data_IF_320755046639
#
_entry.id   IF_320755046639
#
_cell.length_a   1.000
_cell.length_b   1.000
_cell.length_c   1.000
_cell.angle_alpha   90.00
_cell.angle_beta   90.00
_cell.angle_gamma   90.00
#
_symmetry.space_group_name_H-M   'P 1'
#
loop_
_entity.id
_entity.type
_entity.pdbx_description
1 polymer ?
#
# COMPACT_ATOMS: atom_id res chain seq x y z
N UNK A 1 30.91 0.58 -36.04
CA UNK A 1 30.72 -0.72 -36.15
C UNK A 1 29.89 -1.13 -37.51
N UNK A 2 29.46 -2.06 -38.22
CA UNK A 2 28.81 -2.44 -39.66
C UNK A 2 26.71 -2.42 -38.59
N UNK A 3 26.62 -1.56 -39.79
CA UNK A 3 25.00 -1.59 -39.76
C UNK A 3 24.23 -2.99 -39.33
N UNK A 4 24.92 -3.55 -40.06
CA UNK A 4 24.37 -5.03 -39.39
C UNK A 4 24.46 -5.37 -38.06
N UNK A 5 25.61 -5.04 -37.97
CA UNK A 5 25.35 -5.52 -35.97
C UNK A 5 24.86 -4.80 -35.44
N UNK A 6 24.31 -3.44 -35.09
CA UNK A 6 23.54 -2.37 -34.81
C UNK A 6 22.44 -3.18 -34.85
N UNK A 7 21.98 -3.82 -35.63
CA UNK A 7 20.55 -4.35 -36.37
C UNK A 7 20.49 -5.39 -35.13
N UNK A 8 21.56 -6.33 -35.78
CA UNK A 8 21.43 -7.93 -34.85
C UNK A 8 21.05 -7.27 -33.43
N UNK A 9 21.98 -6.49 -32.78
CA UNK A 9 21.72 -5.97 -31.07
C UNK A 9 20.91 -5.19 -30.90
N UNK A 10 19.80 -4.76 -31.86
CA UNK A 10 18.89 -4.08 -31.79
C UNK A 10 17.43 -5.29 -31.72
N UNK A 11 17.66 -5.80 -32.84
CA UNK A 11 15.98 -6.87 -32.64
C UNK A 11 16.73 -7.85 -31.18
N UNK A 12 18.14 -8.22 -31.12
CA UNK A 12 18.14 -9.05 -29.72
C UNK A 12 17.57 -8.59 -28.63
N UNK A 13 18.05 -7.23 -28.41
CA UNK A 13 17.49 -6.46 -27.18
C UNK A 13 15.88 -6.16 -27.20
N UNK A 14 15.57 -5.96 -28.11
CA UNK A 14 14.09 -5.99 -28.52
C UNK A 14 13.54 -7.38 -27.96
N UNK A 15 13.95 -8.25 -28.69
CA UNK A 15 13.45 -9.49 -28.49
C UNK A 15 13.53 -10.32 -26.76
N UNK A 16 14.61 -9.73 -26.31
CA UNK A 16 15.02 -10.46 -24.92
C UNK A 16 13.98 -9.63 -23.87
N UNK A 17 13.48 -7.79 -24.18
CA UNK A 17 12.70 -6.90 -23.39
C UNK A 17 11.11 -8.11 -23.36
N UNK A 18 10.86 -8.33 -24.76
CA UNK A 18 9.56 -8.98 -25.06
C UNK A 18 9.92 -10.16 -24.58
N UNK A 19 10.98 -10.83 -24.03
CA UNK A 19 11.09 -12.26 -22.96
C UNK A 19 10.89 -12.03 -21.73
N UNK A 20 11.69 -11.00 -21.68
CA UNK A 20 11.25 -10.46 -19.77
C UNK A 20 9.88 -9.98 -19.47
N UNK A 21 9.46 -9.37 -20.16
CA UNK A 21 7.58 -9.26 -20.27
C UNK A 21 6.96 -10.41 -20.03
N UNK A 22 7.36 -11.76 -20.75
CA UNK A 22 6.68 -12.97 -20.99
C UNK A 22 6.70 -13.79 -20.30
N UNK A 23 7.57 -13.46 -19.04
CA UNK A 23 8.83 -14.49 -18.32
C UNK A 23 8.99 -14.01 -16.95
N UNK A 24 8.83 -12.65 -16.58
CA UNK A 24 9.33 -12.18 -15.39
C UNK A 24 8.13 -11.33 -14.68
N UNK A 25 7.41 -12.20 -13.86
CA UNK A 25 6.39 -11.82 -13.44
C UNK A 25 6.66 -11.17 -11.71
N UNK A 26 6.13 -10.61 -11.16
CA UNK A 26 5.90 -9.65 -10.05
C UNK A 26 6.33 -10.20 -8.91
N UNK A 27 6.01 -11.68 -8.31
CA UNK A 27 6.20 -12.35 -7.67
C UNK A 27 7.86 -13.60 -7.77
N UNK A 28 8.50 -12.99 -8.75
CA UNK A 28 9.89 -14.25 -8.87
C UNK A 28 11.20 -13.18 -7.85
N UNK A 29 11.54 -14.07 -6.93
CA UNK A 29 12.80 -13.12 -6.55
C UNK A 29 13.77 -12.57 -7.12
N UNK A 30 13.75 -13.71 -8.79
CA UNK A 30 14.91 -13.35 -9.19
C UNK A 30 14.77 -11.88 -9.95
N UNK A 31 13.52 -11.17 -10.18
CA UNK A 31 13.32 -10.07 -10.82
C UNK A 31 14.05 -8.83 -9.82
N UNK A 32 13.87 -9.14 -8.35
CA UNK A 32 14.58 -7.94 -7.15
C UNK A 32 15.79 -8.81 -7.07
N UNK A 33 16.20 -9.82 -7.29
CA UNK A 33 17.74 -10.26 -7.39
C UNK A 33 19.09 -10.06 -8.61
N UNK A 34 18.67 -9.13 -9.22
CA UNK A 34 18.88 -8.45 -10.71
C UNK A 34 18.44 -8.45 -11.97
N UNK A 35 17.11 -8.91 -11.27
CA UNK A 35 16.44 -9.04 -12.75
C UNK A 35 16.18 -7.43 -13.35
N UNK A 36 15.47 -6.53 -12.07
CA UNK A 36 15.62 -4.97 -12.86
C UNK A 36 17.01 -4.51 -13.17
N UNK A 37 17.92 -5.00 -12.67
CA UNK A 37 19.64 -4.24 -13.49
C UNK A 37 19.29 -4.83 -15.02
N UNK A 38 19.12 -6.42 -15.53
CA UNK A 38 19.03 -6.87 -16.71
C UNK A 38 18.02 -6.31 -17.73
N UNK A 39 17.12 -6.12 -16.73
CA UNK A 39 15.95 -5.24 -18.04
C UNK A 39 16.41 -3.76 -17.98
N UNK A 40 17.11 -3.25 -17.00
CA UNK A 40 17.55 -1.50 -16.96
C UNK A 40 18.59 -1.53 -18.01
N UNK A 41 19.87 -2.64 -17.90
CA UNK A 41 20.77 -2.44 -19.30
C UNK A 41 20.31 -3.04 -20.37
N UNK A 42 19.69 -3.98 -20.77
CA UNK A 42 19.29 -4.40 -21.83
C UNK A 42 18.44 -3.05 -22.68
N UNK A 43 17.31 -2.15 -21.66
CA UNK A 43 16.96 -1.48 -22.26
C UNK A 43 17.50 -0.37 -22.75
N UNK A 44 18.69 0.57 -21.83
CA UNK A 44 19.97 0.98 -22.13
C UNK A 44 20.63 0.67 -23.33
N UNK A 45 21.04 -0.74 -23.66
CA UNK A 45 21.61 -0.62 -24.97
C UNK A 45 20.65 -0.68 -26.02
N UNK A 46 18.67 -1.17 -26.16
CA UNK A 46 18.17 -0.87 -27.20
C UNK A 46 18.22 0.51 -27.82
N UNK A 47 17.78 1.91 -26.59
CA UNK A 47 18.07 2.91 -26.62
C UNK A 47 19.09 3.64 -26.84
N UNK A 48 20.09 3.19 -26.80
CA UNK A 48 21.72 3.53 -27.72
C UNK A 48 22.07 3.15 -28.90
N UNK A 49 20.95 1.70 -29.69
CA UNK A 49 21.18 1.23 -30.75
C UNK A 49 20.10 2.12 -31.75
N UNK A 50 18.98 2.46 -31.30
CA UNK A 50 18.19 2.76 -31.89
C UNK A 50 17.93 4.13 -32.08
N UNK A 51 18.77 5.22 -31.52
CA UNK A 51 19.26 6.42 -31.57
C UNK A 51 20.41 6.28 -32.73
N UNK A 52 20.99 5.24 -32.60
CA UNK A 52 22.57 5.99 -33.62
C UNK A 52 21.65 6.06 -34.85
N UNK A 53 22.50 6.86 -35.80
CA UNK A 53 22.03 7.42 -37.03
C UNK A 53 22.07 5.90 -38.43
N UNK A 54 22.73 5.01 -37.99
CA UNK A 54 23.31 4.00 -38.74
C UNK A 54 22.46 2.26 -38.35
N UNK A 55 20.95 2.68 -37.82
CA UNK A 55 19.95 1.64 -37.37
C UNK A 55 19.35 1.89 -37.91
N UNK A 56 18.84 0.14 -38.50
CA UNK A 56 17.30 0.33 -39.07
C UNK A 56 16.11 -0.08 -38.62
N UNK A 57 16.67 -0.47 -37.20
CA UNK A 57 15.75 -1.16 -36.75
C UNK A 57 15.00 -0.38 -36.15
N UNK A 58 15.58 0.95 -35.65
CA UNK A 58 15.03 2.14 -35.03
C UNK A 58 14.36 3.08 -36.53
N UNK A 59 14.67 2.76 -37.54
CA UNK A 59 13.56 3.74 -38.22
C UNK A 59 12.50 3.39 -38.88
N UNK A 60 12.66 1.88 -39.01
CA UNK A 60 11.55 0.92 -40.28
C UNK A 60 10.84 0.48 -39.03
N UNK A 61 11.11 -0.22 -37.88
CA UNK A 61 10.40 -1.11 -36.69
C UNK A 61 9.53 0.00 -35.77
N UNK A 62 10.39 0.44 -34.87
CA UNK A 62 10.07 1.46 -33.82
C UNK A 62 9.61 2.92 -33.98
N UNK A 63 9.94 3.18 -35.44
CA UNK A 63 9.96 4.69 -36.08
C UNK A 63 8.54 4.85 -37.05
N UNK A 64 7.78 3.45 -36.78
CA UNK A 64 6.66 3.56 -37.64
C UNK A 64 5.73 4.30 -36.56
N UNK A 65 4.65 5.03 -37.61
CA UNK A 65 3.87 5.95 -37.05
C UNK A 65 3.41 5.89 -36.12
N UNK A 66 2.04 4.71 -36.22
CA UNK A 66 1.63 4.52 -34.65
C UNK A 66 1.93 4.48 -33.61
N UNK A 67 3.52 3.20 -33.79
CA UNK A 67 4.06 3.11 -32.49
C UNK A 67 4.78 4.76 -31.88
N UNK A 68 5.35 5.44 -32.71
CA UNK A 68 5.18 6.81 -32.36
C UNK A 68 4.57 7.84 -32.22
N UNK A 69 2.83 7.77 -32.07
CA UNK A 69 2.60 8.37 -31.70
C UNK A 69 2.09 7.89 -30.35
N UNK A 70 1.44 6.71 -30.48
CA UNK A 70 1.52 5.78 -28.87
C UNK A 70 2.66 6.48 -27.40
N UNK A 71 4.13 6.24 -28.52
CA UNK A 71 5.48 6.48 -27.42
C UNK A 71 5.40 8.27 -27.27
N UNK A 72 4.84 9.29 -27.88
CA UNK A 72 5.15 10.56 -27.68
C UNK A 72 3.98 11.33 -26.59
N UNK A 73 2.61 10.08 -26.69
CA UNK A 73 1.54 9.73 -25.63
C UNK A 73 1.83 8.78 -24.31
N UNK A 74 3.09 8.13 -24.04
CA UNK A 74 2.58 7.23 -23.51
C UNK A 74 2.57 7.59 -21.55
N UNK A 75 3.27 8.92 -21.24
CA UNK A 75 2.69 9.52 -20.21
C UNK A 75 1.49 9.93 -19.97
N UNK A 76 1.00 10.76 -20.73
CA UNK A 76 -0.42 10.86 -20.59
C UNK A 76 -1.27 9.55 -20.86
N UNK A 77 -0.73 8.64 -21.20
CA UNK A 77 -1.84 7.04 -21.13
C UNK A 77 -1.62 6.50 -20.21
N UNK A 78 -0.19 6.80 -19.37
CA UNK A 78 -0.24 5.91 -18.21
C UNK A 78 -0.72 7.21 -16.70
N UNK A 79 -0.89 8.40 -17.01
CA UNK A 79 -1.52 9.28 -16.02
C UNK A 79 -3.55 8.77 -16.18
N UNK A 80 -3.78 9.07 -17.52
CA UNK A 80 -5.50 8.92 -17.22
C UNK A 80 -6.14 7.43 -17.46
N UNK A 81 -5.06 6.61 -17.78
CA UNK A 81 -5.78 5.27 -17.55
C UNK A 81 -5.98 5.03 -15.99
N UNK A 82 -5.64 5.31 -14.98
CA UNK A 82 -5.57 4.88 -13.51
C UNK A 82 -7.22 5.54 -13.79
N UNK A 83 -7.06 6.78 -13.35
CA UNK A 83 -8.36 7.26 -13.10
C UNK A 83 -9.56 6.96 -14.19
N UNK A 84 -9.18 6.61 -15.27
CA UNK A 84 -10.48 5.83 -16.04
C UNK A 84 -11.28 4.56 -15.62
N UNK A 85 -10.10 3.91 -15.12
CA UNK A 85 -10.43 2.50 -15.14
C UNK A 85 -11.17 2.39 -13.10
N UNK A 86 -10.94 3.29 -12.17
CA UNK A 86 -11.14 3.63 -11.49
C UNK A 86 -12.54 4.12 -11.31
N UNK A 87 -13.01 4.38 -12.25
CA UNK A 87 -14.85 5.26 -12.47
C UNK A 87 -15.44 4.80 -13.32
N UNK A 88 -15.09 3.44 -13.63
CA UNK A 88 -15.69 2.62 -14.67
C UNK A 88 -15.72 1.57 -14.12
N UNK A 89 -15.61 0.91 -12.96
CA UNK A 89 -16.17 -0.47 -12.65
C UNK A 89 -16.84 -1.42 -12.54
N UNK A 90 -16.75 -2.35 -13.14
CA UNK A 90 -17.80 -3.15 -13.97
C UNK A 90 -18.95 -3.49 -12.47
N UNK A 91 -19.95 -3.78 -12.81
CA UNK A 91 -20.93 -4.17 -11.78
C UNK A 91 -21.60 -2.79 -10.88
N UNK A 92 -20.44 -2.00 -10.60
CA UNK A 92 -20.30 -0.73 -9.67
C UNK A 92 -20.87 0.79 -10.23
N UNK A 93 -19.94 0.97 -11.17
CA UNK A 93 -20.01 2.29 -11.74
C UNK A 93 -20.81 2.06 -12.74
N UNK A 94 -20.23 1.26 -13.90
CA UNK A 94 -20.97 1.05 -15.20
C UNK A 94 -21.61 -1.06 -15.29
N UNK A 95 -22.83 -0.69 -15.72
CA UNK A 95 -23.14 -1.90 -16.05
C UNK A 95 -22.42 -2.78 -17.42
N UNK A 96 -21.29 -2.70 -18.02
CA UNK A 96 -20.92 -2.95 -18.83
C UNK A 96 -19.56 -3.97 -18.07
N UNK A 97 -19.33 -5.15 -18.60
CA UNK A 97 -18.00 -5.94 -18.66
C UNK A 97 -17.02 -6.56 -19.78
N UNK A 98 -16.02 -7.22 -19.19
CA UNK A 98 -15.08 -7.83 -20.25
C UNK A 98 -14.99 -7.35 -21.23
N UNK A 99 -14.45 -7.66 -22.51
CA UNK A 99 -13.71 -7.15 -23.50
C UNK A 99 -14.38 -5.35 -24.54
N UNK A 100 -15.76 -5.60 -23.96
CA UNK A 100 -16.43 -4.34 -24.40
C UNK A 100 -16.18 -3.11 -23.83
N UNK A 101 -15.69 -3.31 -22.23
CA UNK A 101 -15.81 -2.45 -21.55
C UNK A 101 -13.77 -1.64 -21.66
N UNK A 102 -12.81 -3.10 -21.33
CA UNK A 102 -11.48 -3.13 -21.86
C UNK A 102 -11.60 -1.96 -23.17
N UNK A 103 -11.75 -2.63 -24.07
CA UNK A 103 -11.88 -1.74 -25.37
C UNK A 103 -12.59 0.00 -24.94
N UNK A 104 -13.81 0.35 -24.37
CA UNK A 104 -14.08 1.72 -24.17
C UNK A 104 -13.41 2.30 -23.36
N UNK A 105 -12.00 1.60 -21.97
CA UNK A 105 -11.18 2.16 -21.54
C UNK A 105 -10.58 2.50 -22.30
N UNK A 106 -9.79 2.04 -23.09
CA UNK A 106 -8.75 1.78 -23.97
C UNK A 106 -9.18 2.92 -24.63
N UNK A 107 -10.07 3.39 -25.30
CA UNK A 107 -10.57 3.92 -26.47
C UNK A 107 -10.61 6.01 -25.62
N UNK A 108 -10.84 5.63 -24.82
CA UNK A 108 -11.37 6.64 -23.63
C UNK A 108 -10.26 7.03 -23.22
N UNK A 109 -8.98 6.36 -22.57
CA UNK A 109 -7.97 6.80 -22.16
C UNK A 109 -6.52 7.42 -23.51
N UNK A 110 -6.95 6.58 -24.70
CA UNK A 110 -6.30 7.27 -25.87
C UNK A 110 -6.46 8.04 -25.99
N UNK A 111 -7.83 9.07 -25.82
CA UNK A 111 -8.67 10.29 -26.33
C UNK A 111 -8.33 11.61 -24.96
N UNK A 112 -8.35 11.37 -24.18
CA UNK A 112 -7.77 12.09 -22.92
C UNK A 112 -6.60 12.16 -22.90
N UNK A 113 -5.63 11.22 -23.18
CA UNK A 113 -3.97 10.82 -23.13
C UNK A 113 -4.03 12.01 -24.92
N UNK A 114 -4.57 11.99 -25.85
CA UNK A 114 -4.21 12.85 -26.76
C UNK A 114 -4.97 13.82 -26.73
N UNK A 115 -5.58 14.38 -26.11
CA UNK A 115 -6.55 15.96 -25.66
C UNK A 115 -5.49 16.66 -24.81
N UNK A 116 -4.90 15.92 -23.76
CA UNK A 116 -3.74 16.46 -22.81
C UNK A 116 -2.65 16.41 -23.51
N UNK A 117 -1.80 15.61 -23.93
CA UNK A 117 -0.82 15.98 -24.91
C UNK A 117 -0.87 16.58 -26.39
N UNK A 118 -2.18 17.41 -26.90
CA UNK A 118 -2.02 18.32 -27.44
C UNK A 118 -2.23 19.94 -27.11
N UNK A 119 -2.74 19.79 -25.76
CA UNK A 119 -3.37 20.79 -24.95
C UNK A 119 -2.82 21.32 -23.63
N UNK A 120 -2.41 20.08 -23.34
CA UNK A 120 -1.38 20.38 -21.84
C UNK A 120 0.12 20.24 -22.28
N UNK A 121 0.52 19.34 -22.50
CA UNK A 121 1.89 18.90 -23.04
C UNK A 121 2.94 19.85 -24.01
N UNK A 122 1.88 19.82 -25.02
CA UNK A 122 2.77 20.02 -26.46
C UNK A 122 2.93 21.57 -25.88
N UNK A 123 1.96 22.92 -25.96
CA UNK A 123 2.16 23.74 -25.31
C UNK A 123 3.43 24.15 -24.18
N UNK A 124 3.39 23.21 -22.73
CA UNK A 124 4.36 23.30 -21.69
C UNK A 124 5.83 23.12 -22.64
N UNK A 125 5.86 21.52 -23.35
CA UNK A 125 7.16 21.44 -23.27
C UNK A 125 7.85 22.60 -24.66
N UNK A 126 6.82 23.14 -25.32
CA UNK A 126 7.33 24.77 -26.69
C UNK A 126 7.51 25.89 -25.64
N UNK A 127 7.49 25.85 -24.43
CA UNK A 127 8.36 26.92 -23.20
C UNK A 127 6.37 27.91 -23.31
N UNK A 128 5.38 27.89 -23.44
CA UNK A 128 4.06 28.43 -23.21
C UNK A 128 4.16 28.79 -21.40
N UNK A 129 4.72 28.06 -21.00
CA UNK A 129 4.93 27.94 -19.00
C UNK A 129 6.25 29.26 -19.39
N UNK A 130 7.12 28.80 -20.04
CA UNK A 130 8.63 30.27 -19.67
C UNK A 130 7.83 31.18 -20.12
N UNK A 131 7.16 31.34 -21.17
CA UNK A 131 6.75 32.62 -22.09
C UNK A 131 5.43 33.41 -20.95
N UNK A 132 4.86 32.60 -20.25
CA UNK A 132 3.59 33.01 -19.77
C UNK A 132 4.56 33.27 -18.49
N UNK A 133 4.87 32.82 -17.91
CA UNK A 133 6.40 33.35 -16.64
C UNK A 133 7.37 34.93 -16.48
N UNK A 134 7.76 34.72 -17.81
CA UNK A 134 8.44 36.16 -18.18
C UNK A 134 7.55 37.63 -18.59
N UNK A 135 6.61 37.00 -18.91
CA UNK A 135 5.42 38.06 -19.74
C UNK A 135 4.82 38.34 -18.26
N UNK A 136 4.85 37.31 -17.03
CA UNK A 136 4.34 37.78 -15.48
C UNK A 136 5.26 38.72 -15.02
N UNK A 137 6.63 38.24 -14.78
CA UNK A 137 7.61 39.14 -14.54
C UNK A 137 7.94 40.23 -15.31
N UNK A 138 7.83 40.38 -16.42
CA UNK A 138 7.89 41.78 -16.91
C UNK A 138 6.75 42.44 -17.25
N UNK A 139 6.10 42.57 -16.74
CA UNK A 139 4.62 43.27 -16.27
C UNK A 139 4.86 44.71 -15.22
N UNK A 140 6.09 45.02 -15.13
CA UNK A 140 6.27 46.39 -14.32
C UNK A 140 6.38 47.49 -15.06
N UNK A 141 5.52 47.32 -16.27
CA UNK A 141 5.19 48.58 -17.09
C UNK A 141 3.63 48.55 -17.12
N UNK A 142 3.68 49.89 -16.32
CA UNK A 142 1.98 50.31 -15.92
C UNK A 142 1.52 51.04 -17.53
N UNK A 143 1.12 50.37 -18.07
CA UNK A 143 0.18 50.55 -19.57
C UNK A 143 -0.59 49.15 -20.16
N UNK A 144 -1.39 48.68 -20.04
CA UNK A 144 -2.46 48.09 -20.77
C UNK A 144 -3.58 47.25 -20.06
N UNK A 145 -4.66 47.66 -19.85
CA UNK A 145 -5.78 47.29 -18.90
C UNK A 145 -6.25 46.17 -20.27
N UNK A 146 -5.50 45.03 -20.86
CA UNK A 146 -5.52 44.17 -21.84
C UNK A 146 -5.24 42.74 -21.81
N UNK A 147 -4.46 42.32 -21.04
CA UNK A 147 -3.77 41.11 -21.49
C UNK A 147 -4.25 40.43 -19.44
N UNK A 148 -4.07 41.38 -18.39
CA UNK A 148 -4.36 40.90 -17.36
C UNK A 148 -5.40 40.37 -16.85
N UNK A 149 -6.55 40.89 -17.80
CA UNK A 149 -8.16 40.47 -18.09
C UNK A 149 -8.37 39.04 -18.52
N UNK A 150 -7.52 38.90 -19.34
CA UNK A 150 -7.18 37.76 -20.16
C UNK A 150 -6.94 36.72 -19.51
N UNK A 151 -5.77 37.01 -18.64
CA UNK A 151 -5.28 35.97 -17.65
C UNK A 151 -5.81 35.69 -15.99
N UNK A 152 -6.63 36.71 -15.71
CA UNK A 152 -7.42 36.90 -14.64
C UNK A 152 -8.52 35.44 -15.49
N UNK A 153 -9.40 35.76 -16.27
CA UNK A 153 -10.09 35.34 -16.98
C UNK A 153 -9.93 33.43 -17.38
N UNK A 154 -8.60 33.43 -17.12
CA UNK A 154 -8.10 32.21 -18.06
C UNK A 154 -7.76 31.30 -16.28
N UNK A 155 -7.13 32.16 -15.64
CA UNK A 155 -7.11 31.67 -14.21
C UNK A 155 -8.51 31.43 -12.91
N UNK A 156 -9.34 32.30 -13.49
CA UNK A 156 -10.70 31.73 -12.28
C UNK A 156 -11.36 30.93 -13.09
N UNK A 157 -11.55 29.92 -14.50
CA UNK A 157 -12.15 28.68 -14.16
C UNK A 157 -11.22 27.76 -13.40
N UNK A 158 -10.17 27.59 -13.83
CA UNK A 158 -8.66 26.34 -13.50
C UNK A 158 -9.08 26.71 -11.41
N UNK A 159 -9.12 28.23 -11.00
CA UNK A 159 -9.24 28.07 -9.53
C UNK A 159 -10.08 27.96 -8.77
N UNK A 160 -11.88 28.16 -9.64
CA UNK A 160 -12.51 27.50 -9.02
C UNK A 160 -12.96 26.03 -9.09
N UNK A 161 -12.07 25.13 -10.43
CA UNK A 161 -12.12 23.98 -10.25
C UNK A 161 -10.99 23.42 -9.25
N UNK A 162 -10.57 24.00 -9.44
CA UNK A 162 -9.37 23.65 -7.92
C UNK A 162 -10.19 23.54 -6.44
N UNK A 163 -10.68 24.90 -6.23
CA UNK A 163 -11.61 25.26 -5.24
C UNK A 163 -12.59 24.21 -5.25
N UNK A 164 -13.50 24.13 -6.07
CA UNK A 164 -14.57 23.01 -6.16
C UNK A 164 -14.24 21.59 -5.36
N UNK A 165 -13.01 21.22 -6.59
CA UNK A 165 -12.45 19.63 -6.16
C UNK A 165 -12.17 19.98 -4.50
N UNK A 166 -10.89 20.81 -4.11
CA UNK A 166 -10.64 20.69 -3.03
C UNK A 166 -11.97 20.86 -2.12
N UNK A 167 -12.79 21.95 -2.41
CA UNK A 167 -13.92 21.24 -1.22
C UNK A 167 -14.90 19.89 -1.26
N UNK A 168 -14.89 19.46 -2.75
CA UNK A 168 -15.57 18.17 -2.34
C UNK A 168 -14.95 17.16 -2.03
N UNK A 169 -13.30 17.12 -2.32
CA UNK A 169 -12.85 16.54 -1.39
C UNK A 169 -12.16 16.85 0.18
N UNK A 170 -12.73 18.05 0.57
CA UNK A 170 -12.94 18.00 2.12
C UNK A 170 -14.12 17.96 2.41
N UNK A 171 -15.27 17.60 1.75
CA UNK A 171 -16.43 17.23 2.33
C UNK A 171 -16.97 15.79 1.72
N UNK A 172 -15.84 15.30 1.39
CA UNK A 172 -15.94 13.80 0.76
C UNK A 172 -16.04 13.20 2.51
N UNK A 173 -17.35 12.72 3.11
CA UNK A 173 -16.91 11.55 4.09
C UNK A 173 -16.55 10.49 3.07
N UNK A 174 -15.41 9.99 3.41
CA UNK A 174 -15.33 8.38 3.54
C UNK A 174 -16.48 7.55 4.01
N UNK A 175 -16.68 6.29 3.23
CA UNK A 175 -17.88 5.42 3.91
C UNK A 175 -16.48 4.93 4.83
N UNK A 176 -17.35 4.72 6.31
CA UNK A 176 -16.50 3.93 7.13
C UNK A 176 -15.63 2.63 6.91
N UNK A 177 -14.50 2.42 6.86
CA UNK A 177 -13.83 1.45 6.01
C UNK A 177 -14.65 0.25 7.12
N UNK A 178 -15.10 -1.04 6.55
CA UNK A 178 -15.55 -2.04 6.91
C UNK A 178 -14.30 -2.22 7.98
N UNK A 179 -14.77 -3.21 9.21
CA UNK A 179 -13.96 -2.87 10.54
C UNK A 179 -13.18 -4.00 10.40
N UNK A 180 -12.69 -4.81 9.58
CA UNK A 180 -11.71 -5.13 9.22
C UNK A 180 -10.45 -4.07 8.15
N UNK A 181 -10.59 -3.07 8.08
CA UNK A 181 -10.15 -2.25 7.17
C UNK A 181 -9.31 -1.43 8.34
N UNK A 182 -10.40 -0.97 9.20
CA UNK A 182 -9.87 -0.03 10.50
C UNK A 182 -9.21 -0.59 11.24
N UNK A 183 -8.48 -1.57 11.45
CA UNK A 183 -7.72 -1.87 12.01
C UNK A 183 -6.49 -2.79 11.65
N UNK A 184 -5.37 -1.93 11.57
CA UNK A 184 -3.80 -2.37 10.93
C UNK A 184 -3.14 -3.15 11.89
N UNK A 185 -3.07 -3.06 13.18
CA UNK A 185 -2.40 -3.92 13.96
C UNK A 185 -3.03 -4.07 15.16
N UNK A 186 -2.33 -5.40 15.54
CA UNK A 186 -2.91 -5.84 16.67
C UNK A 186 -2.24 -6.47 17.53
N UNK A 187 -1.52 -5.88 18.66
CA UNK A 187 -0.57 -5.93 19.93
C UNK A 187 -1.24 -6.48 20.98
N UNK A 188 -1.99 -7.70 21.38
CA UNK A 188 -2.15 -7.79 22.71
C UNK A 188 -1.48 -8.30 23.64
N UNK A 189 -0.60 -7.57 24.48
CA UNK A 189 0.05 -8.74 25.78
C UNK A 189 -0.87 -8.49 26.62
N UNK A 190 -1.44 -9.69 27.30
CA UNK A 190 -1.97 -9.14 28.62
C UNK A 190 -1.42 -8.40 30.08
N UNK A 191 -1.53 -7.11 29.92
CA UNK A 191 -1.49 -6.22 31.01
C UNK A 191 -2.12 -6.89 32.40
N UNK A 192 -2.07 -7.23 33.47
CA UNK A 192 -3.05 -7.49 34.53
C UNK A 192 -3.89 -6.34 35.03
N UNK A 193 -5.22 -6.07 34.72
CA UNK A 193 -6.21 -5.53 34.31
C UNK A 193 -6.20 -4.76 35.78
N UNK A 194 -6.36 -3.05 35.95
CA UNK A 194 -6.74 -2.59 37.09
C UNK A 194 -8.14 -3.33 37.40
N UNK A 195 -8.23 -3.60 38.80
CA UNK A 195 -9.67 -4.08 39.66
C UNK A 195 -10.31 -2.71 39.65
N UNK A 196 -11.73 -2.93 38.94
CA UNK A 196 -12.52 -1.97 39.37
C UNK A 196 -14.05 -3.27 39.94
N UNK A 197 -13.74 -3.48 41.69
CA UNK A 197 -14.66 -3.77 42.54
C UNK A 197 -15.91 -2.90 42.23
N UNK A 198 -17.02 -4.07 42.02
CA UNK A 198 -18.54 -3.49 41.62
C UNK A 198 -19.01 -2.60 42.92
N UNK A 199 -19.71 -1.63 41.66
CA UNK A 199 -21.20 -1.14 42.56
C UNK A 199 -21.64 -0.46 41.61
N UNK A 200 -23.56 -1.56 41.08
CA UNK A 200 -24.23 -1.54 40.62
C UNK A 200 -25.02 -0.39 41.48
N UNK A 201 -26.08 0.34 40.35
CA UNK A 201 -27.29 0.03 40.75
C UNK A 201 -28.05 0.64 39.42
N UNK A 202 -29.29 -0.42 38.87
CA UNK A 202 -30.35 -0.10 37.97
C UNK A 202 -30.91 1.31 37.53
N UNK A 203 -31.39 1.68 36.95
CA UNK A 203 -32.33 2.84 36.32
C UNK A 203 -32.70 3.09 34.68
N UNK A 204 -33.98 2.88 34.89
CA UNK A 204 -34.09 2.98 33.31
C UNK A 204 -34.15 4.39 32.23
N UNK A 205 -34.07 3.84 30.97
CA UNK A 205 -34.97 5.25 29.89
C UNK A 205 -33.89 5.71 29.32
N UNK A 206 -34.40 5.91 27.96
CA UNK A 206 -33.52 6.95 26.73
C UNK A 206 -34.68 8.15 26.69
N UNK A 207 -34.39 9.07 25.32
CA UNK A 207 -33.28 9.61 24.85
C UNK A 207 -34.06 11.06 24.58
N UNK A 208 -33.13 12.56 24.81
CA UNK A 208 -33.40 13.37 23.95
C UNK A 208 -32.34 14.28 23.30
N UNK A 209 -32.16 14.81 22.15
CA UNK A 209 -31.89 15.99 21.41
C UNK A 209 -32.16 17.06 22.10
N UNK A 210 -31.26 18.06 22.20
CA UNK A 210 -31.47 19.29 21.62
C UNK A 210 -29.70 19.89 22.01
N UNK A 211 -29.69 20.89 20.89
CA UNK A 211 -27.90 21.82 20.92
C UNK A 211 -27.78 23.00 21.99
N UNK A 212 -26.70 23.15 22.24
CA UNK A 212 -25.93 24.56 22.85
C UNK A 212 -25.65 26.05 22.35
N UNK A 213 -26.31 26.65 22.43
CA UNK A 213 -26.54 28.15 21.42
C UNK A 213 -24.92 29.18 21.34
N UNK A 214 -24.68 29.71 20.96
CA UNK A 214 -23.82 30.82 20.32
C UNK A 214 -24.45 31.99 21.30
N UNK A 215 -23.37 32.52 21.78
CA UNK A 215 -23.69 33.89 22.23
C UNK A 215 -22.02 34.93 22.30
N UNK A 216 -21.86 36.06 21.73
CA UNK A 216 -20.88 36.88 21.51
C UNK A 216 -20.68 38.21 22.62
N UNK A 217 -19.02 37.91 23.04
CA UNK A 217 -17.98 38.71 23.09
C UNK A 217 -18.89 39.98 23.95
N UNK A 218 -17.87 40.60 24.92
CA UNK A 218 -17.15 41.87 24.51
C UNK A 218 -16.15 42.14 26.13
N UNK A 219 -14.75 42.14 26.07
CA UNK A 219 -13.78 43.71 26.19
C UNK A 219 -13.53 43.97 27.81
N UNK A 220 -12.77 44.16 28.41
CA UNK A 220 -11.23 44.85 27.72
C UNK A 220 -10.19 44.59 29.18
N UNK A 221 -9.31 45.28 28.74
CA UNK A 221 -7.68 45.95 29.26
C UNK A 221 -6.69 45.34 30.49
N UNK A 222 -5.72 45.50 30.23
CA UNK A 222 -4.73 46.62 29.54
C UNK A 222 -3.20 45.89 30.22
N UNK A 223 -2.28 46.36 29.08
CA UNK A 223 -0.94 46.71 29.43
C UNK A 223 0.49 45.94 29.76
N UNK A 224 0.78 46.21 28.04
CA UNK A 224 2.62 46.12 27.85
C UNK A 224 3.42 46.62 28.60
N UNK A 225 4.68 46.11 28.38
CA UNK A 225 5.56 46.01 27.03
C UNK A 225 6.73 45.14 27.07
N UNK A 226 7.18 44.46 25.84
CA UNK A 226 8.41 43.86 25.99
C UNK A 226 9.73 44.24 26.18
N UNK A 227 11.25 43.78 25.75
CA UNK A 227 12.04 44.55 24.90
C UNK A 227 12.59 43.31 23.81
N UNK A 228 12.81 43.71 22.82
CA UNK A 228 13.30 43.13 21.24
C UNK A 228 14.85 43.04 21.72
N UNK A 229 15.32 42.12 20.86
CA UNK A 229 16.79 42.39 20.71
C UNK A 229 17.09 41.36 18.86
N UNK A 230 17.54 41.78 18.21
CA UNK A 230 18.65 41.87 17.01
C UNK A 230 19.39 42.57 16.37
N UNK A 231 20.56 43.13 15.44
CA UNK A 231 20.67 41.65 14.80
C UNK A 231 22.83 41.79 14.37
N UNK A 232 22.99 40.59 14.42
CA UNK A 232 23.69 40.75 13.25
C UNK A 232 24.20 39.89 12.40
N UNK A 233 24.59 40.52 11.07
CA UNK A 233 24.90 39.25 9.49
C UNK A 233 26.59 38.75 9.50
N UNK A 234 27.08 38.02 8.98
CA UNK A 234 26.20 37.39 7.60
C UNK A 234 27.51 36.50 7.31
N UNK A 235 26.98 35.78 6.04
CA UNK A 235 28.27 34.93 5.60
C UNK A 235 27.34 33.63 4.82
N UNK A 236 27.33 33.74 3.33
CA UNK A 236 26.87 32.82 2.55
C UNK A 236 28.13 32.07 2.04
N UNK A 237 27.54 30.53 1.98
CA UNK A 237 28.25 29.58 1.21
C UNK A 237 27.26 28.05 1.56
N UNK A 238 26.63 27.64 0.26
CA UNK A 238 26.41 26.34 -0.10
C UNK A 238 25.61 25.90 0.73
N UNK A 239 24.18 25.24 0.56
CA UNK A 239 23.35 24.23 1.22
C UNK A 239 22.12 23.82 0.23
N UNK A 240 22.80 23.41 -0.75
CA UNK A 240 21.63 22.46 -1.28
C UNK A 240 22.18 20.79 -1.24
N UNK A 241 23.08 20.25 -0.50
CA UNK A 241 23.60 19.24 -0.28
C UNK A 241 23.25 18.60 1.10
N UNK A 242 23.59 19.27 2.03
CA UNK A 242 23.18 18.60 3.10
C UNK A 242 21.33 18.49 3.67
N UNK A 243 20.92 19.02 2.64
CA UNK A 243 19.09 18.75 3.07
C UNK A 243 19.02 17.39 2.55
N UNK A 244 19.24 16.55 1.84
CA UNK A 244 19.59 15.50 1.58
C UNK A 244 19.64 14.31 2.37
N UNK A 245 20.79 14.31 3.07
CA UNK A 245 21.65 13.29 4.14
C UNK A 245 21.08 13.79 5.24
N UNK A 246 20.59 14.97 5.48
CA UNK A 246 20.12 14.77 6.82
C UNK A 246 18.60 14.26 7.13
N UNK A 247 17.79 14.46 5.62
CA UNK A 247 16.61 13.53 5.29
C UNK A 247 16.68 12.30 5.86
N UNK A 248 17.77 11.57 4.81
CA UNK A 248 17.99 10.21 5.05
C UNK A 248 18.61 9.47 6.57
N UNK A 249 19.24 10.54 6.95
CA UNK A 249 19.77 10.11 8.84
C UNK A 249 18.98 10.36 9.39
N UNK A 250 17.92 11.43 9.39
CA UNK A 250 16.31 11.25 10.39
C UNK A 250 15.47 10.25 9.72
N UNK A 251 15.35 9.59 8.47
CA UNK A 251 14.61 8.60 8.65
C UNK A 251 15.14 7.25 8.50
N UNK A 252 16.26 6.81 8.65
CA UNK A 252 17.12 5.81 9.25
C UNK A 252 17.29 6.13 10.44
N UNK A 253 17.14 7.04 11.30
CA UNK A 253 17.36 7.01 12.77
C UNK A 253 15.77 7.04 13.33
N UNK A 254 14.78 7.48 12.47
CA UNK A 254 13.16 7.16 12.69
C UNK A 254 12.99 5.91 12.63
N UNK A 255 13.60 5.04 11.76
CA UNK A 255 13.12 3.02 11.76
C UNK A 255 13.90 3.24 12.56
N UNK A 256 15.02 3.05 12.82
CA UNK A 256 15.71 2.76 14.16
C UNK A 256 15.52 2.95 15.70
N UNK A 257 14.95 4.02 15.62
CA UNK A 257 14.13 4.34 17.22
C UNK A 257 12.61 4.68 17.33
N UNK A 258 12.32 3.74 16.08
CA UNK A 258 10.57 3.41 17.00
C UNK A 258 10.36 1.56 17.33
N UNK A 259 12.19 1.40 17.07
CA UNK A 259 12.47 0.00 17.40
C UNK A 259 13.03 -0.17 18.64
N UNK A 260 12.80 0.25 20.06
CA UNK A 260 12.88 -0.37 21.10
C UNK A 260 11.58 0.56 22.04
N UNK A 261 10.65 -0.08 22.35
CA UNK A 261 9.66 -0.11 23.60
C UNK A 261 10.50 -0.97 24.44
N UNK A 262 10.31 -0.47 26.11
CA UNK A 262 10.94 -1.13 27.34
C UNK A 262 10.33 -2.42 27.33
N UNK A 263 11.40 -3.48 27.72
CA UNK A 263 11.14 -4.28 28.11
C UNK A 263 10.15 -4.69 29.08
N UNK A 264 8.57 -4.63 29.54
CA UNK A 264 7.62 -4.86 29.91
C UNK A 264 8.35 -6.49 30.78
N UNK A 265 7.95 -6.73 31.79
CA UNK A 265 8.23 -7.80 33.13
C UNK A 265 6.77 -8.79 32.73
N UNK A 266 7.26 -10.00 32.47
CA UNK A 266 6.85 -10.87 31.86
C UNK A 266 5.29 -11.18 32.60
N UNK A 267 4.48 -10.69 32.21
CA UNK A 267 2.99 -11.64 32.00
C UNK A 267 2.96 -12.66 31.95
N UNK A 268 2.45 -13.41 32.51
CA UNK A 268 2.54 -15.02 31.95
C UNK A 268 1.83 -15.46 30.56
N UNK A 269 3.00 -16.18 30.26
CA UNK A 269 1.76 -16.46 28.85
C UNK A 269 0.70 -17.39 28.96
N UNK A 270 -0.10 -16.94 28.64
CA UNK A 270 -1.54 -17.95 28.56
C UNK A 270 -1.88 -18.71 27.60
N UNK A 271 -2.41 -19.90 27.72
CA UNK A 271 -2.18 -20.99 26.86
C UNK A 271 -1.71 -20.88 25.66
N UNK A 272 -2.53 -19.83 25.03
CA UNK A 272 -2.38 -19.47 23.38
C UNK A 272 -1.92 -17.99 23.06
N UNK A 273 -0.88 -18.41 22.04
CA UNK A 273 -0.42 -17.06 21.15
C UNK A 273 -0.75 -17.23 19.62
N UNK A 274 -1.56 -16.08 19.04
CA UNK A 274 -1.76 -16.14 17.89
C UNK A 274 -1.21 -14.87 16.97
N UNK A 275 0.13 -15.27 16.25
CA UNK A 275 0.42 -14.74 14.92
C UNK A 275 -0.17 -14.88 13.59
N UNK A 276 -0.37 -13.72 12.98
CA UNK A 276 -0.98 -13.75 12.01
C UNK A 276 -1.25 -12.06 11.13
N UNK A 277 -1.64 -12.41 9.80
CA UNK A 277 -1.57 -11.07 8.94
C UNK A 277 -2.85 -10.79 8.95
N UNK A 278 -3.48 -9.73 7.86
CA UNK A 278 -4.78 -9.18 7.59
C UNK A 278 -5.99 -9.97 7.89
N UNK A 279 -5.72 -11.20 7.37
CA UNK A 279 -7.38 -12.37 7.97
C UNK A 279 -7.39 -12.47 8.71
N UNK A 280 -6.06 -12.50 10.06
CA UNK A 280 -6.33 -12.68 10.88
C UNK A 280 -6.53 -11.28 12.09
N UNK A 281 -6.44 -10.14 11.66
CA UNK A 281 -7.19 -9.15 12.10
C UNK A 281 -8.09 -8.98 12.11
N UNK A 282 -8.59 -9.50 10.52
CA UNK A 282 -10.46 -9.29 10.49
C UNK A 282 -11.15 -10.20 11.43
N UNK A 283 -10.46 -11.03 11.83
CA UNK A 283 -11.10 -12.19 13.08
C UNK A 283 -10.47 -11.80 14.55
N UNK A 284 -10.44 -10.70 15.01
CA UNK A 284 -9.46 -10.90 15.88
C UNK A 284 -10.83 -10.52 17.07
N UNK A 285 -11.92 -9.59 17.34
CA UNK A 285 -12.94 -9.73 17.83
C UNK A 285 -13.37 -11.11 18.07
N UNK A 286 -13.72 -11.69 16.92
CA UNK A 286 -14.43 -13.13 17.43
C UNK A 286 -13.32 -13.91 18.00
N UNK A 287 -11.73 -14.17 17.70
CA UNK A 287 -10.86 -14.99 17.76
C UNK A 287 -10.78 -14.86 19.56
N UNK A 288 -10.58 -12.85 20.12
CA UNK A 288 -10.40 -12.66 21.19
C UNK A 288 -11.80 -13.41 22.01
N UNK A 289 -13.04 -13.45 21.96
CA UNK A 289 -13.86 -14.35 22.51
C UNK A 289 -14.12 -16.23 22.55
N UNK A 290 -13.91 -16.10 21.41
CA UNK A 290 -14.41 -18.21 21.47
C UNK A 290 -12.83 -18.83 22.00
N UNK A 291 -11.44 -17.92 21.52
CA UNK A 291 -10.22 -18.91 21.89
C UNK A 291 -10.04 -18.20 23.40
N UNK A 292 -10.22 -19.31 24.24
CA UNK A 292 -10.10 -19.24 25.41
C UNK A 292 -8.29 -18.59 25.82
N UNK A 293 -8.21 -17.27 26.55
CA UNK A 293 -7.02 -17.57 27.11
C UNK A 293 -6.10 -17.01 25.89
N UNK A 294 -6.45 -16.34 24.61
CA UNK A 294 -5.21 -15.74 24.19
C UNK A 294 -4.66 -15.06 24.73
N UNK A 295 -3.15 -14.78 25.20
CA UNK A 295 -2.40 -14.17 25.87
C UNK A 295 -1.78 -13.40 24.87
N UNK A 296 -1.41 -13.83 23.71
CA UNK A 296 -0.67 -12.73 22.72
C UNK A 296 -1.55 -12.78 21.42
N UNK A 297 -1.61 -11.89 20.72
CA UNK A 297 -2.31 -11.83 19.61
C UNK A 297 -1.72 -10.48 19.01
N UNK A 298 -0.72 -11.06 18.13
CA UNK A 298 0.09 -10.67 17.01
C UNK A 298 -0.21 -10.66 16.06
N UNK A 299 -1.06 -9.59 15.25
CA UNK A 299 -1.62 -9.52 13.57
C UNK A 299 -1.71 -8.35 13.13
N UNK A 300 -1.04 -8.13 12.09
CA UNK A 300 -0.66 -6.74 11.13
C UNK A 300 -1.41 -7.32 9.83
N UNK A 301 -1.67 -5.89 9.24
CA UNK A 301 -1.90 -5.98 8.03
C UNK A 301 -0.95 -5.97 6.87
N UNK A 302 -1.16 -6.78 5.82
CA UNK A 302 0.46 -6.88 5.43
C UNK A 302 1.28 -7.86 5.41
N UNK A 303 1.13 -8.15 7.14
CA UNK A 303 2.14 -8.70 7.51
C UNK A 303 3.01 -9.82 6.52
N UNK A 304 4.58 -9.65 6.34
CA UNK A 304 4.93 -10.86 5.72
C UNK A 304 5.61 -12.23 6.08
N UNK A 305 5.94 -13.28 5.85
CA UNK A 305 6.41 -14.39 6.57
C UNK A 305 7.83 -14.28 7.12
N UNK A 306 8.98 -13.29 6.19
CA UNK A 306 9.65 -13.14 7.15
C UNK A 306 9.83 -12.17 8.30
N UNK A 307 9.01 -11.05 8.43
CA UNK A 307 8.43 -10.01 9.26
C UNK A 307 8.49 -10.96 11.01
N UNK A 308 7.17 -12.00 10.42
CA UNK A 308 6.75 -12.56 11.46
C UNK A 308 7.56 -13.66 11.91
N UNK A 309 8.47 -14.40 11.35
CA UNK A 309 9.50 -14.75 11.88
C UNK A 309 10.16 -14.34 12.84
N UNK A 310 10.81 -12.49 12.75
CA UNK A 310 11.42 -12.00 13.92
C UNK A 310 10.27 -11.94 14.79
N UNK A 311 8.56 -11.16 14.83
CA UNK A 311 7.76 -11.29 15.90
C UNK A 311 8.09 -12.52 16.54
N UNK A 312 8.19 -13.96 16.08
CA UNK A 312 8.25 -14.85 16.71
C UNK A 312 9.40 -14.82 17.84
N UNK A 313 10.55 -14.94 17.21
CA UNK A 313 11.93 -14.37 17.76
C UNK A 313 11.91 -13.67 19.03
N UNK A 314 11.57 -12.30 18.05
CA UNK A 314 11.12 -11.54 19.95
C UNK A 314 10.04 -12.06 20.73
N UNK A 315 8.94 -12.82 20.48
CA UNK A 315 8.01 -13.24 21.86
C UNK A 315 8.57 -14.45 22.26
N UNK A 316 9.35 -15.01 21.61
CA UNK A 316 10.00 -16.66 22.59
C UNK A 316 11.14 -15.90 23.23
N UNK A 317 11.95 -14.98 22.99
CA UNK A 317 12.99 -14.08 23.42
C UNK A 317 12.69 -13.37 24.97
N UNK A 318 11.35 -12.94 24.66
CA UNK A 318 10.80 -12.20 25.68
C UNK A 318 9.96 -13.29 26.78
N UNK A 319 9.40 -14.52 26.55
CA UNK A 319 8.84 -15.33 27.22
C UNK A 319 7.32 -15.19 26.74
N UNK A 320 6.92 -14.78 25.58
CA UNK A 320 5.11 -14.29 25.68
C UNK A 320 4.63 -15.99 24.75
N UNK A 321 5.26 -15.99 24.33
CA UNK A 321 4.99 -17.49 23.30
C UNK A 321 4.42 -18.45 24.55
N UNK A 322 2.93 -18.70 24.01
CA UNK A 322 1.90 -19.55 24.70
C UNK A 322 2.77 -21.08 24.71
N UNK A 323 2.04 -21.95 25.38
CA UNK A 323 2.42 -23.34 25.02
C UNK A 323 1.21 -23.93 23.44
N UNK A 324 0.36 -23.30 22.97
CA UNK A 324 -0.26 -23.64 21.61
C UNK A 324 0.68 -22.18 20.98
N UNK A 325 0.66 -22.15 19.86
CA UNK A 325 0.81 -21.02 18.99
C UNK A 325 -0.33 -21.23 17.75
N UNK A 326 -0.41 -20.14 17.10
CA UNK A 326 -1.02 -20.66 16.16
C UNK A 326 -0.35 -19.25 15.10
N UNK A 327 -0.46 -20.10 13.65
CA UNK A 327 0.31 -18.90 12.67
C UNK A 327 -0.77 -19.00 11.62
N UNK A 328 -1.32 -17.94 10.97
CA UNK A 328 -1.82 -17.67 9.61
C UNK A 328 -0.99 -16.94 8.87
N UNK A 329 -0.77 -16.94 8.38
CA UNK A 329 0.93 -16.05 7.24
C UNK A 329 0.52 -16.79 6.00
N UNK A 330 0.69 -15.97 4.80
CA UNK A 330 0.91 -15.98 3.25
C UNK A 330 -0.14 -15.87 2.39
N UNK A 331 -1.07 -14.57 2.99
CA UNK A 331 -2.22 -14.04 2.49
C UNK A 331 -1.31 -13.21 1.61
N UNK A 332 -0.21 -12.24 2.37
CA UNK A 332 0.16 -10.80 1.15
C UNK A 332 1.48 -11.51 0.50
N UNK A 333 1.83 -13.11 0.51
CA UNK A 333 3.11 -12.81 -0.31
C UNK A 333 3.27 -14.48 -0.44
N UNK A 334 4.18 -14.76 -0.92
CA UNK A 334 4.80 -16.53 -1.31
C UNK A 334 5.75 -16.77 0.20
N UNK A 335 5.05 -18.04 0.64
CA UNK A 335 5.82 -18.68 2.18
C UNK A 335 6.35 -19.90 1.72
N UNK A 336 8.09 -19.57 1.36
CA UNK A 336 8.77 -20.71 1.00
C UNK A 336 9.38 -21.33 2.63
N UNK A 337 9.56 -22.75 1.77
CA UNK A 337 10.16 -23.90 2.45
C UNK A 337 11.09 -23.27 3.62
N UNK A 338 12.03 -22.37 3.13
CA UNK A 338 12.93 -21.95 4.28
C UNK A 338 12.86 -21.33 5.24
N UNK A 339 11.55 -20.83 4.99
CA UNK A 339 10.78 -19.42 5.96
C UNK A 339 9.80 -20.43 6.87
N UNK A 340 9.60 -21.69 6.64
CA UNK A 340 8.72 -22.79 7.36
C UNK A 340 9.62 -23.22 8.13
N UNK A 341 10.66 -24.20 8.03
CA UNK A 341 11.72 -24.63 8.83
C UNK A 341 12.37 -23.27 9.97
N UNK A 342 12.37 -22.05 9.64
CA UNK A 342 13.15 -21.05 10.44
C UNK A 342 11.78 -20.80 11.49
N UNK A 343 10.68 -20.30 11.12
CA UNK A 343 9.68 -20.48 12.33
C UNK A 343 9.43 -21.78 13.06
N UNK A 344 9.56 -22.78 12.64
CA UNK A 344 9.35 -24.62 13.45
C UNK A 344 10.92 -24.21 14.23
N UNK A 345 12.24 -24.04 13.73
CA UNK A 345 13.38 -23.78 14.37
C UNK A 345 13.37 -22.51 16.09
N UNK A 346 12.14 -21.67 15.59
CA UNK A 346 11.98 -20.43 16.35
C UNK A 346 11.00 -21.35 17.30
N UNK A 347 9.72 -21.69 16.73
CA UNK A 347 9.28 -22.87 17.99
C UNK A 347 9.51 -24.02 18.37
N UNK A 348 10.90 -24.15 18.31
CA UNK A 348 11.28 -25.62 18.50
C UNK A 348 10.76 -26.08 19.88
N UNK A 349 10.86 -25.11 20.95
CA UNK A 349 10.40 -25.54 22.61
C UNK A 349 8.56 -25.52 22.64
N UNK A 350 8.02 -25.04 22.00
CA UNK A 350 6.33 -24.63 21.28
C UNK A 350 5.62 -26.25 21.23
N UNK A 351 4.89 -26.14 22.52
CA UNK A 351 4.22 -28.14 22.92
C UNK A 351 3.29 -28.15 21.18
N UNK A 352 2.58 -27.18 20.79
CA UNK A 352 2.01 -27.29 19.92
C UNK A 352 1.60 -26.29 19.18
N UNK A 353 2.29 -26.19 17.93
CA UNK A 353 2.06 -24.95 16.94
C UNK A 353 1.14 -25.55 15.42
N UNK A 354 -0.34 -24.45 15.93
CA UNK A 354 -1.20 -24.80 14.70
C UNK A 354 -1.05 -24.06 13.75
N UNK A 355 -0.85 -24.17 12.22
CA UNK A 355 -0.58 -23.61 11.17
C UNK A 355 -2.24 -23.71 10.40
N UNK A 356 -2.74 -22.14 10.12
CA UNK A 356 -3.96 -22.51 9.20
C UNK A 356 -3.52 -22.16 8.05
N UNK A 357 -3.64 -22.72 7.05
CA UNK A 357 -3.55 -22.44 5.74
C UNK A 357 -4.42 -21.41 4.53
N UNK A 358 -3.64 -20.89 3.79
CA UNK A 358 -4.45 -19.70 3.30
C UNK A 358 -4.98 -19.99 2.38
N UNK A 359 -6.45 -19.26 1.90
CA UNK A 359 -7.28 -19.06 0.92
C UNK A 359 -7.25 -17.47 0.48
N UNK A 360 -6.82 -17.57 -1.08
CA UNK A 360 -6.44 -15.86 -1.00
C UNK A 360 -6.45 -16.27 -2.75
N UNK A 361 -7.41 -15.42 -3.82
CA UNK A 361 -7.29 -16.17 -5.29
C UNK A 361 -5.70 -15.14 -5.65
N UNK A 362 -4.94 -15.46 -5.37
CA UNK A 362 -3.40 -15.53 -6.17
C UNK A 362 -2.52 -16.63 -6.46
N UNK A 363 -1.37 -16.41 -7.35
CA UNK A 363 -0.87 -17.33 -7.87
C UNK A 363 -0.18 -17.96 -7.12
N UNK A 364 0.40 -17.65 -5.82
CA UNK A 364 1.03 -17.95 -4.76
C UNK A 364 0.35 -19.01 -3.34
N UNK A 365 -0.86 -18.80 -3.68
CA UNK A 365 -2.14 -19.94 -2.71
C UNK A 365 -1.47 -21.03 -2.65
N UNK A 366 -1.40 -22.11 -3.85
CA UNK A 366 -1.26 -23.50 -3.76
C UNK A 366 -0.11 -23.75 -3.55
N UNK A 367 0.90 -22.85 -4.06
CA UNK A 367 2.67 -22.88 -3.57
C UNK A 367 2.58 -22.87 -2.32
N UNK A 368 1.98 -22.27 -1.61
CA UNK A 368 1.63 -21.92 0.09
C UNK A 368 1.17 -23.03 0.73
N UNK A 369 0.19 -23.57 0.01
CA UNK A 369 -0.55 -24.04 1.05
C UNK A 369 0.55 -25.74 1.02
N UNK A 370 1.07 -25.78 -0.19
CA UNK A 370 1.89 -27.24 -0.16
C UNK A 370 2.92 -26.75 0.44
N UNK A 371 3.82 -26.06 0.67
CA UNK A 371 4.20 -25.64 1.92
C UNK A 371 4.63 -25.82 2.89
N UNK A 372 2.66 -25.65 3.53
CA UNK A 372 2.19 -25.50 4.92
C UNK A 372 1.98 -26.98 5.07
N UNK A 373 1.57 -27.97 4.34
CA UNK A 373 0.80 -28.96 4.43
C UNK A 373 2.32 -30.03 4.43
N UNK A 374 3.07 -29.87 3.31
CA UNK A 374 4.47 -30.45 3.54
C UNK A 374 5.28 -30.35 4.26
N UNK A 375 4.86 -29.18 5.55
CA UNK A 375 5.92 -28.57 6.55
C UNK A 375 5.30 -29.22 7.89
N UNK A 376 3.65 -29.18 7.88
CA UNK A 376 3.34 -29.48 9.01
C UNK A 376 3.01 -31.59 9.21
N UNK A 377 2.83 -32.14 8.45
CA UNK A 377 3.82 -33.44 8.37
C UNK A 377 4.89 -33.91 8.60
N UNK A 378 6.10 -32.87 8.52
CA UNK A 378 7.71 -33.30 8.54
C UNK A 378 7.83 -32.86 10.12
N UNK A 379 6.17 -32.28 10.89
CA UNK A 379 6.91 -31.46 12.77
C UNK A 379 5.63 -32.33 12.98
N UNK A 380 6.70 -32.80 14.56
CA UNK A 380 5.59 -33.94 15.17
C UNK A 380 4.28 -32.84 16.12
N UNK A 381 4.86 -31.84 16.52
CA UNK A 381 4.76 -30.64 17.24
C UNK A 381 3.56 -29.45 16.56
N UNK A 382 3.66 -29.93 15.06
CA UNK A 382 2.85 -29.37 14.30
C UNK A 382 1.93 -29.28 13.33
N UNK A 383 0.49 -29.12 13.66
CA UNK A 383 -0.83 -29.00 13.29
C UNK A 383 -1.37 -28.38 12.02
N UNK A 384 -2.36 -28.62 11.16
CA UNK A 384 -2.80 -28.14 10.18
C UNK A 384 -4.46 -27.60 10.53
N UNK A 385 -5.02 -26.59 10.47
CA UNK A 385 -6.09 -25.74 10.20
C UNK A 385 -6.31 -25.88 8.67
N UNK A 386 -7.31 -26.37 8.19
CA UNK A 386 -7.67 -26.37 6.41
C UNK A 386 -8.58 -25.33 6.52
N UNK A 387 -8.31 -24.21 6.15
CA UNK A 387 -8.99 -23.18 6.17
C UNK A 387 -9.18 -22.69 4.43
N UNK A 388 -8.43 -23.11 3.85
CA UNK A 388 -8.47 -23.48 2.23
C UNK A 388 -10.07 -23.90 1.90
N UNK A 389 -10.01 -25.64 2.33
CA UNK A 389 -10.91 -26.98 1.63
C UNK A 389 -12.32 -25.36 2.37
N UNK A 390 -12.47 -25.42 3.87
CA UNK A 390 -13.23 -24.51 4.37
C UNK A 390 -13.60 -23.74 3.78
N UNK A 391 -12.50 -22.67 2.86
CA UNK A 391 -13.48 -21.07 1.96
C UNK A 391 -13.58 -21.77 0.31
N UNK A 392 -13.31 -22.71 0.35
CA UNK A 392 -13.98 -23.43 -0.80
C UNK A 392 -15.19 -23.51 -1.20
N UNK A 393 -15.69 -22.55 -2.58
CA UNK A 393 -17.22 -22.93 -2.93
C UNK A 393 -17.89 -21.66 -2.01
N UNK A 394 -17.36 -21.23 -0.96
CA UNK A 394 -18.11 -20.30 0.20
C UNK A 394 -17.84 -18.67 0.10
N UNK A 395 -18.69 -18.27 -1.10
CA UNK A 395 -18.22 -16.61 -1.40
C UNK A 395 -19.18 -15.48 -0.46
N UNK A 396 -19.57 -16.36 0.69
CA UNK A 396 -20.58 -15.37 1.58
C UNK A 396 -19.92 -15.26 3.07
N UNK A 397 -18.36 -15.84 3.00
CA UNK A 397 -17.32 -16.09 3.85
C UNK A 397 -16.49 -14.52 3.93
N UNK A 398 -16.32 -14.19 2.69
CA UNK A 398 -15.45 -13.52 2.13
C UNK A 398 -15.90 -12.26 1.63
N UNK A 399 -15.10 -11.09 1.85
CA UNK A 399 -15.31 -9.46 1.06
C UNK A 399 -15.22 -9.93 -0.77
N UNK A 400 -15.41 -8.66 -1.39
CA UNK A 400 -15.53 -9.40 -2.99
C UNK A 400 -14.02 -9.41 -3.66
N UNK A 401 -12.83 -9.04 -2.80
CA UNK A 401 -11.85 -9.31 -2.53
C UNK A 401 -11.21 -10.79 -2.89
N UNK A 402 -11.96 -11.87 -1.92
CA UNK A 402 -11.60 -13.39 -1.77
C UNK A 402 -10.71 -13.67 -0.62
N UNK A 403 -10.61 -12.23 -0.06
CA UNK A 403 -9.26 -12.76 0.65
C UNK A 403 -10.28 -12.51 2.42
N UNK A 404 -10.53 -11.06 2.63
CA UNK A 404 -11.35 -10.81 3.54
C UNK A 404 -12.25 -10.52 3.89
N UNK A 405 -12.52 -11.24 5.41
CA UNK A 405 -13.47 -11.96 6.10
C UNK A 405 -14.95 -11.00 6.17
N UNK A 406 -15.96 -11.58 5.66
CA UNK A 406 -17.37 -11.04 6.34
C UNK A 406 -17.69 -11.82 7.87
N UNK A 407 -18.87 -11.45 8.64
CA UNK A 407 -18.68 -11.44 9.39
C UNK A 407 -18.98 -12.92 9.50
N UNK A 408 -19.89 -14.05 9.30
CA UNK A 408 -20.04 -15.29 8.86
C UNK A 408 -18.40 -15.91 8.73
N UNK A 409 -17.51 -15.63 8.00
CA UNK A 409 -16.18 -16.03 7.58
C UNK A 409 -15.34 -15.66 8.77
N UNK A 410 -15.48 -14.52 9.95
CA UNK A 410 -15.02 -14.21 10.76
C UNK A 410 -15.57 -15.11 12.13
N UNK A 411 -16.28 -15.89 12.56
CA UNK A 411 -16.77 -16.35 13.36
C UNK A 411 -16.43 -18.38 12.87
N UNK A 412 -16.51 -18.56 11.37
CA UNK A 412 -16.19 -19.87 11.45
C UNK A 412 -14.70 -19.88 11.66
N UNK A 413 -13.70 -18.95 11.04
CA UNK A 413 -12.38 -18.71 11.45
C UNK A 413 -12.05 -19.01 12.66
N UNK A 414 -12.64 -18.69 13.21
CA UNK A 414 -12.59 -17.89 15.07
C UNK A 414 -12.17 -19.53 15.84
N UNK A 415 -13.96 -20.11 15.41
CA UNK A 415 -14.41 -21.88 15.35
C UNK A 415 -13.30 -22.68 15.27
N UNK A 416 -13.08 -22.57 14.29
CA UNK A 416 -12.02 -23.39 13.40
C UNK A 416 -10.87 -23.38 14.18
N UNK A 417 -10.28 -22.14 14.75
CA UNK A 417 -8.87 -21.86 15.87
C UNK A 417 -9.54 -22.85 17.04
N UNK A 418 -10.22 -22.18 17.88
CA UNK A 418 -11.03 -22.45 18.84
C UNK A 418 -10.57 -24.10 19.10
N UNK A 419 -11.23 -25.05 18.04
CA UNK A 419 -11.16 -26.45 17.95
C UNK A 419 -10.17 -26.90 18.05
N UNK A 420 -9.47 -26.28 17.72
CA UNK A 420 -7.47 -26.58 17.50
C UNK A 420 -6.55 -26.10 18.48
N UNK A 421 -6.86 -25.40 18.74
CA UNK A 421 -6.15 -24.37 19.76
C UNK A 421 -6.46 -23.88 21.19
N UNK A 422 -7.55 -24.47 21.44
CA UNK A 422 -8.62 -24.44 22.90
C UNK A 422 -7.64 -25.93 23.32
N UNK A 423 -7.70 -25.78 24.83
CA UNK A 423 -7.53 -26.64 25.93
C UNK A 423 -8.86 -27.64 26.11
N UNK A 424 -8.50 -29.07 25.95
CA UNK A 424 -10.41 -29.65 26.01
C UNK A 424 -10.77 -29.43 27.55
#
# INVERSE_FOLDING_TARGET
MRPALLDVVGLATLGGLVVFCLRLDEFQPLLYKGGFVAVGLTTAVLVAVIAHPRSRVGSLLLGWRPLRWIGERSYGIYLWHWPVFMVTRPGLDVPLDGATLLALRLAVTLLLAHLSYRYVEQPVRHGALGQAWRAFRETDRPLRRGPGLRWAAAATPVAALCVVIGVAVARAEAPEPPAYLAMQEIHTATDPAPDTSADDPAGEDAPQNAPPPEDKNRQEAAAEPAPKRDPAEGGKRSGKQDRTDAKNAREAGAVEKARKEPAVAPASAGPVSAIGDSVMVGAAGPLQREVEEISTLDAEVGMQVSYAVDVLRSRRDSGQLGETVVVHLGNNGVFTRKQFEEMMRVLADVDRVVFVNVRVPRPWETPNNEVITSGVSRHPNAELIDWYSAGVGRPELFVSDGVHLQPPGQRLYAAMISERAGSD
#
